data_IF_732904640617
#
_entry.id   IF_732904640617
#
_cell.length_a   1.000
_cell.length_b   1.000
_cell.length_c   1.000
_cell.angle_alpha   90.00
_cell.angle_beta   90.00
_cell.angle_gamma   90.00
#
_symmetry.space_group_name_H-M   'P 1'
#
loop_
_entity.id
_entity.type
_entity.pdbx_description
1 polymer ?
#
# COMPACT_ATOMS: atom_id res chain seq x y z
N UNK A 1 29.41 -33.31 -3.49
CA UNK A 1 29.52 -32.38 -3.05
C UNK A 1 28.65 -30.77 -3.77
N UNK A 2 27.92 -31.59 -4.43
CA UNK A 2 27.06 -30.39 -4.99
C UNK A 2 25.50 -30.24 -4.45
N UNK A 3 25.36 -30.60 -3.82
CA UNK A 3 24.02 -31.12 -2.86
C UNK A 3 24.06 -30.33 -1.71
N UNK A 4 25.32 -29.86 -0.71
CA UNK A 4 25.61 -29.32 0.27
C UNK A 4 25.55 -27.43 0.01
N UNK A 5 25.94 -27.20 -0.89
CA UNK A 5 25.52 -25.97 -1.25
C UNK A 5 24.32 -25.23 -1.33
N UNK A 6 23.31 -26.05 -1.77
CA UNK A 6 21.78 -25.57 -2.05
C UNK A 6 21.21 -25.66 -0.50
N UNK A 7 21.46 -26.56 0.26
CA UNK A 7 21.17 -25.76 1.84
C UNK A 7 21.41 -24.46 2.01
N UNK A 8 22.83 -24.64 2.34
CA UNK A 8 23.24 -22.96 2.87
C UNK A 8 22.65 -21.78 1.70
N UNK A 9 21.99 -22.28 0.60
CA UNK A 9 21.67 -20.99 -0.19
C UNK A 9 19.96 -20.98 0.47
N UNK A 10 19.31 -21.95 0.84
CA UNK A 10 17.90 -22.35 1.45
C UNK A 10 17.95 -21.51 2.88
N UNK A 11 18.90 -22.09 3.53
CA UNK A 11 18.75 -21.59 4.83
C UNK A 11 19.62 -19.93 5.25
N UNK A 12 20.09 -19.48 4.49
CA UNK A 12 20.67 -18.13 3.80
C UNK A 12 19.18 -17.12 3.54
N UNK A 13 18.29 -17.85 2.82
CA UNK A 13 16.69 -17.09 2.59
C UNK A 13 16.14 -17.38 3.46
N UNK A 14 15.82 -18.10 3.79
CA UNK A 14 14.89 -18.15 4.87
C UNK A 14 15.43 -17.23 6.20
N UNK A 15 16.49 -17.27 6.75
CA UNK A 15 17.41 -16.00 7.69
C UNK A 15 16.94 -14.53 7.08
N UNK A 16 16.79 -14.38 6.29
CA UNK A 16 16.16 -12.81 5.60
C UNK A 16 15.14 -12.64 5.65
N UNK A 17 14.27 -14.06 5.54
CA UNK A 17 12.42 -13.64 5.94
C UNK A 17 12.14 -13.22 7.29
N UNK A 18 13.34 -13.60 8.16
CA UNK A 18 12.99 -13.18 9.32
C UNK A 18 13.39 -11.41 10.00
N UNK A 19 13.81 -11.41 8.74
CA UNK A 19 14.43 -9.78 9.41
C UNK A 19 13.92 -8.52 9.02
N UNK A 20 12.23 -8.76 8.03
CA UNK A 20 11.04 -8.02 7.40
C UNK A 20 10.54 -8.06 8.31
N UNK A 21 10.92 -7.55 9.68
CA UNK A 21 9.57 -6.91 10.78
C UNK A 21 9.66 -5.16 10.22
N UNK A 22 8.18 -5.37 9.59
CA UNK A 22 7.55 -3.98 9.38
C UNK A 22 8.37 -2.84 10.58
N UNK A 23 8.44 -2.27 10.63
CA UNK A 23 9.05 -1.02 11.33
C UNK A 23 6.99 0.16 11.63
N UNK A 24 6.60 -0.79 13.01
CA UNK A 24 5.13 0.04 13.36
C UNK A 24 5.50 0.69 13.78
N UNK A 25 5.32 2.50 12.56
CA UNK A 25 5.47 3.61 12.86
C UNK A 25 3.91 4.08 13.22
N UNK A 26 3.93 3.76 14.95
CA UNK A 26 2.38 4.02 15.22
C UNK A 26 1.80 5.37 15.47
N UNK A 27 1.57 6.14 14.28
CA UNK A 27 1.12 7.22 14.10
C UNK A 27 -0.23 7.17 14.10
N UNK A 28 -1.37 7.97 15.21
CA UNK A 28 -2.35 7.54 15.18
C UNK A 28 -2.89 8.47 14.01
N UNK A 29 -3.62 8.05 13.23
CA UNK A 29 -4.04 8.34 11.88
C UNK A 29 -5.46 7.96 12.49
N UNK A 30 -6.38 8.79 12.61
CA UNK A 30 -8.11 9.38 12.56
C UNK A 30 -8.84 9.49 11.79
N UNK A 31 -9.74 8.91 11.02
CA UNK A 31 -9.97 8.04 9.84
C UNK A 31 -11.70 9.75 9.71
N UNK A 32 -11.89 9.96 8.83
CA UNK A 32 -12.98 11.30 8.77
C UNK A 32 -13.62 11.40 7.68
N UNK A 33 -14.27 11.36 7.12
CA UNK A 33 -15.36 12.03 5.75
C UNK A 33 -14.45 13.49 4.94
N UNK A 34 -14.28 13.28 4.01
CA UNK A 34 -13.72 14.58 2.85
C UNK A 34 -14.84 15.09 1.97
N UNK A 35 -15.17 16.01 1.62
CA UNK A 35 -15.90 16.12 0.46
C UNK A 35 -14.82 16.68 -0.90
N UNK A 36 -15.07 15.87 -1.92
CA UNK A 36 -13.65 16.67 -2.92
C UNK A 36 -14.45 17.93 -3.51
N UNK A 37 -13.25 18.75 -3.64
CA UNK A 37 -13.74 20.19 -3.88
C UNK A 37 -12.90 20.27 -5.39
N UNK A 38 -12.09 20.10 -5.89
CA UNK A 38 -11.62 20.07 -7.06
C UNK A 38 -10.25 18.73 -7.53
N UNK A 39 -10.72 18.14 -8.80
CA UNK A 39 -9.51 16.94 -9.00
C UNK A 39 -8.59 17.41 -9.92
N UNK A 40 -7.39 17.22 -9.88
CA UNK A 40 -6.39 17.36 -10.57
C UNK A 40 -5.53 16.53 -11.02
N UNK A 41 -5.74 16.15 -12.12
CA UNK A 41 -5.08 14.93 -13.01
C UNK A 41 -4.20 15.77 -14.04
N UNK A 42 -2.62 14.96 -13.32
CA UNK A 42 -1.44 15.25 -14.56
C UNK A 42 -0.81 13.59 -15.04
N UNK A 43 -0.71 13.92 -16.26
CA UNK A 43 0.19 12.88 -17.16
C UNK A 43 1.46 13.30 -17.55
N UNK A 44 2.94 12.91 -17.08
CA UNK A 44 3.91 13.40 -17.38
C UNK A 44 4.57 12.26 -17.92
N UNK A 45 4.77 11.89 -18.99
CA UNK A 45 5.20 10.78 -19.69
C UNK A 45 4.83 9.60 -19.80
N UNK A 46 5.64 8.48 -18.96
CA UNK A 46 4.87 7.57 -18.88
C UNK A 46 4.56 7.35 -16.95
N UNK A 47 4.16 8.58 -16.43
CA UNK A 47 3.56 8.97 -15.34
C UNK A 47 2.44 9.32 -15.07
N UNK A 48 1.29 9.32 -14.21
CA UNK A 48 0.35 10.01 -13.97
C UNK A 48 0.22 9.94 -12.62
N UNK A 49 -0.76 10.97 -12.67
CA UNK A 49 -0.68 11.38 -10.92
C UNK A 49 -2.48 11.89 -10.62
N UNK A 50 -3.01 11.28 -9.72
CA UNK A 50 -4.27 12.37 -9.42
C UNK A 50 -3.99 12.90 -8.16
N UNK A 51 -4.51 14.23 -7.40
CA UNK A 51 -5.11 14.79 -6.38
C UNK A 51 -6.06 15.51 -6.10
N UNK A 52 -6.51 15.36 -5.66
CA UNK A 52 -7.94 16.29 -4.92
C UNK A 52 -7.43 16.75 -4.10
N UNK A 53 -8.29 18.10 -4.08
CA UNK A 53 -8.34 19.02 -2.96
C UNK A 53 -9.80 18.93 -1.91
N UNK A 54 -9.33 18.38 -1.04
CA UNK A 54 -10.72 17.94 -0.12
C UNK A 54 -11.02 18.90 1.19
N UNK A 55 -12.07 19.17 1.60
CA UNK A 55 -12.44 19.37 2.63
C UNK A 55 -13.19 18.14 3.63
N UNK A 56 -12.85 18.71 5.03
CA UNK A 56 -13.30 17.55 6.22
C UNK A 56 -13.04 18.30 7.21
N UNK A 57 -13.97 18.28 8.30
CA UNK A 57 -13.83 18.37 9.82
C UNK A 57 -12.78 17.20 10.18
N UNK A 58 -12.34 17.89 11.23
CA UNK A 58 -11.56 17.85 12.40
C UNK A 58 -12.59 17.13 14.04
N UNK A 59 -11.76 16.32 14.41
CA UNK A 59 -12.61 15.99 16.10
C UNK A 59 -13.30 17.09 16.70
N UNK A 60 -12.29 18.28 16.24
CA UNK A 60 -12.15 19.47 17.36
C UNK A 60 -13.92 20.34 16.60
N UNK A 61 -13.95 19.64 15.00
CA UNK A 61 -14.98 20.36 14.52
C UNK A 61 -14.53 21.50 13.91
N UNK A 62 -13.21 22.15 13.59
CA UNK A 62 -12.96 22.59 12.83
C UNK A 62 -12.96 22.23 11.41
N UNK A 63 -13.31 22.97 10.48
CA UNK A 63 -13.49 22.67 8.62
C UNK A 63 -12.01 23.30 8.30
N UNK A 64 -11.36 22.42 7.62
CA UNK A 64 -10.21 22.06 7.32
C UNK A 64 -10.36 21.55 5.88
N UNK A 65 -9.19 22.52 5.10
CA UNK A 65 -8.74 21.91 3.50
C UNK A 65 -7.53 21.66 3.39
N UNK A 66 -7.59 20.36 2.34
CA UNK A 66 -6.04 20.12 2.24
C UNK A 66 -6.02 19.56 1.00
N UNK A 67 -5.19 18.60 0.26
CA UNK A 67 -4.71 17.98 -0.60
C UNK A 67 -4.43 16.86 -0.77
N UNK A 68 -4.78 15.45 -0.99
CA UNK A 68 -4.81 14.54 -1.01
C UNK A 68 -4.64 13.64 -1.96
N UNK A 69 -3.52 12.80 -2.68
CA UNK A 69 -3.67 11.73 -3.26
C UNK A 69 -4.74 11.04 -3.76
N UNK A 70 -5.51 10.73 -5.00
CA UNK A 70 -6.21 9.53 -5.57
C UNK A 70 -5.90 8.74 -6.16
N UNK A 71 -6.66 8.01 -6.01
CA UNK A 71 -7.04 6.81 -6.85
C UNK A 71 -6.62 6.57 -8.26
N UNK A 72 -6.17 6.55 -9.01
CA UNK A 72 -6.68 6.60 -10.34
C UNK A 72 -6.04 5.62 -11.45
N UNK A 73 -6.54 6.00 -12.66
CA UNK A 73 -6.42 4.61 -13.72
C UNK A 73 -5.41 5.59 -14.56
N UNK A 74 -4.02 4.90 -15.13
CA UNK A 74 -3.11 5.71 -15.76
C UNK A 74 -3.86 5.92 -16.74
N UNK A 75 -3.54 7.23 -17.52
CA UNK A 75 -4.27 8.05 -18.44
C UNK A 75 -5.53 7.96 -18.75
N UNK A 76 -6.34 7.36 -18.21
CA UNK A 76 -7.27 7.69 -18.00
C UNK A 76 -8.25 8.91 -17.28
N UNK A 77 -7.60 9.02 -15.81
CA UNK A 77 -8.09 9.86 -14.76
C UNK A 77 -8.05 9.30 -13.41
N UNK A 78 -8.75 9.56 -12.31
CA UNK A 78 -8.78 9.94 -10.80
C UNK A 78 -10.40 8.61 -11.44
N UNK A 79 -10.78 7.99 -10.69
CA UNK A 79 -11.94 7.35 -10.31
C UNK A 79 -13.24 8.00 -9.44
N UNK A 80 -13.04 9.23 -9.01
CA UNK A 80 -13.55 10.07 -7.80
C UNK A 80 -13.37 11.14 -8.71
N UNK A 81 -15.00 12.08 -8.68
CA UNK A 81 -15.04 13.28 -8.83
C UNK A 81 -15.47 14.23 -7.71
N UNK A 82 -15.95 15.63 -8.64
CA UNK A 82 -16.33 16.72 -7.51
C UNK A 82 -17.51 16.26 -7.01
N UNK A 83 -17.28 16.62 -5.70
CA UNK A 83 -18.84 16.75 -4.78
C UNK A 83 -19.05 15.08 -4.31
N UNK A 84 -18.29 14.41 -4.78
CA UNK A 84 -18.08 12.75 -3.96
C UNK A 84 -17.67 12.52 -2.69
N UNK A 85 -17.94 11.90 -1.72
CA UNK A 85 -17.40 12.18 -0.17
C UNK A 85 -16.68 10.60 -0.20
N UNK A 86 -15.10 10.99 0.03
CA UNK A 86 -14.30 10.43 0.43
C UNK A 86 -13.39 9.90 2.05
N UNK A 87 -13.26 8.40 1.98
CA UNK A 87 -12.66 8.39 3.44
C UNK A 87 -11.51 8.96 3.33
N UNK A 88 -10.86 9.91 4.18
CA UNK A 88 -9.75 10.28 4.45
C UNK A 88 -9.20 9.83 5.87
N UNK A 89 -7.56 9.73 6.06
CA UNK A 89 -6.92 9.67 7.31
C UNK A 89 -5.93 10.38 7.39
N UNK A 90 -6.25 11.64 8.51
CA UNK A 90 -5.42 13.16 8.55
C UNK A 90 -4.56 12.34 10.23
N UNK A 91 -3.17 12.79 10.17
CA UNK A 91 -2.76 12.99 11.44
C UNK A 91 -2.83 13.33 12.64
N UNK A 92 -3.23 13.25 13.90
CA UNK A 92 -3.95 14.01 14.79
C UNK A 92 -2.68 15.48 15.20
N UNK A 93 -1.02 14.96 15.37
CA UNK A 93 -0.14 16.11 15.40
C UNK A 93 -0.31 17.06 13.95
N UNK A 94 -0.48 16.31 13.14
CA UNK A 94 0.00 17.18 11.88
C UNK A 94 -1.06 17.03 11.03
N UNK A 95 -2.56 17.67 11.17
CA UNK A 95 -3.92 17.60 10.07
C UNK A 95 -3.80 17.70 9.35
N UNK A 96 -3.04 18.57 8.50
CA UNK A 96 -2.64 18.83 6.71
C UNK A 96 -2.12 17.65 6.12
N UNK A 97 -1.05 16.60 6.98
CA UNK A 97 -1.32 15.45 6.24
C UNK A 97 -2.00 14.18 5.94
N UNK A 98 -2.83 14.63 4.89
CA UNK A 98 -3.52 13.42 4.57
C UNK A 98 -3.44 12.49 3.62
N UNK A 99 -3.76 11.51 3.63
CA UNK A 99 -3.83 9.73 3.41
C UNK A 99 -4.92 9.63 2.89
N UNK A 100 -5.34 8.94 1.71
CA UNK A 100 -6.92 8.53 1.14
C UNK A 100 -6.16 6.78 1.84
N UNK A 101 -7.46 6.14 2.40
CA UNK A 101 -7.54 4.44 3.13
C UNK A 101 -7.43 4.27 1.91
N UNK A 102 -6.12 4.06 0.88
CA UNK A 102 -6.04 3.01 -0.12
C UNK A 102 -5.63 1.60 0.89
N UNK A 103 -6.59 0.84 1.08
CA UNK A 103 -6.29 -0.61 1.44
C UNK A 103 -5.75 -1.15 0.57
N UNK A 104 -4.89 -1.24 -0.21
CA UNK A 104 -4.72 -1.65 -1.52
C UNK A 104 -4.53 -3.19 -0.91
N UNK A 105 -5.12 -4.05 -1.62
CA UNK A 105 -4.79 -5.80 -1.07
C UNK A 105 -3.31 -5.76 -1.17
N UNK A 106 -2.39 -5.25 -2.08
CA UNK A 106 -1.58 -5.56 -2.30
C UNK A 106 -0.16 -4.89 -1.34
N UNK A 107 -0.93 -4.07 -0.43
CA UNK A 107 0.04 -3.40 0.59
C UNK A 107 0.01 -4.17 1.65
N UNK A 108 -1.42 -4.41 2.12
CA UNK A 108 -1.54 -5.36 3.04
C UNK A 108 -1.36 -7.19 2.68
N UNK A 109 -1.39 -7.74 2.10
CA UNK A 109 -1.63 -8.74 1.70
C UNK A 109 -0.50 -9.15 0.63
N UNK A 110 0.14 -8.19 0.08
CA UNK A 110 1.28 -8.74 -1.07
C UNK A 110 2.44 -9.58 -0.30
N UNK A 111 2.89 -9.17 0.83
CA UNK A 111 3.87 -10.59 1.47
C UNK A 111 3.17 -11.11 1.73
N UNK A 112 2.01 -11.83 2.19
CA UNK A 112 1.58 -12.85 2.45
C UNK A 112 1.45 -14.18 1.49
N UNK A 113 1.36 -12.97 0.23
CA UNK A 113 1.33 -13.54 -1.12
C UNK A 113 2.19 -14.54 -1.51
N UNK A 114 3.69 -13.14 -1.65
CA UNK A 114 4.74 -13.93 -2.07
C UNK A 114 5.51 -15.18 -1.24
N UNK A 115 5.21 -15.15 0.34
CA UNK A 115 5.72 -15.85 0.98
C UNK A 115 5.14 -17.26 0.55
N UNK A 116 3.63 -17.37 0.35
CA UNK A 116 3.05 -18.74 0.09
C UNK A 116 2.99 -19.52 -1.27
N UNK A 117 3.22 -18.35 -2.57
CA UNK A 117 4.14 -18.64 -3.79
C UNK A 117 5.16 -19.34 -3.69
N UNK A 118 6.42 -18.26 -2.68
CA UNK A 118 7.51 -18.92 -2.24
C UNK A 118 7.58 -20.95 -1.65
N UNK A 119 6.70 -21.19 -0.72
CA UNK A 119 6.41 -22.02 -0.09
C UNK A 119 5.93 -23.43 -1.17
N UNK A 120 4.62 -22.60 -2.01
CA UNK A 120 4.35 -23.75 -3.36
C UNK A 120 5.35 -24.49 -3.99
N UNK A 121 6.50 -23.17 -4.97
CA UNK A 121 7.39 -23.77 -5.32
C UNK A 121 8.12 -24.95 -4.69
N UNK A 122 8.74 -24.18 -3.65
CA UNK A 122 9.66 -25.52 -2.61
C UNK A 122 9.22 -26.67 -2.67
N UNK A 123 7.54 -26.73 -2.32
CA UNK A 123 7.22 -28.26 -2.37
C UNK A 123 7.26 -28.46 -3.41
N UNK A 124 6.85 -28.43 -4.88
CA UNK A 124 6.85 -28.69 -6.01
C UNK A 124 8.08 -29.24 -5.87
N UNK A 125 8.93 -28.46 -5.84
CA UNK A 125 10.72 -29.00 -6.07
C UNK A 125 10.65 -29.89 -5.35
N UNK A 126 10.48 -30.28 -4.46
CA UNK A 126 10.94 -31.10 -2.97
C UNK A 126 10.28 -32.46 -3.83
N UNK A 127 8.95 -32.61 -4.12
CA UNK A 127 8.29 -33.60 -4.73
C UNK A 127 9.05 -34.39 -6.01
N UNK A 128 9.19 -33.43 -6.99
CA UNK A 128 9.54 -33.91 -8.14
C UNK A 128 11.19 -34.27 -7.78
N UNK A 129 11.86 -34.04 -7.05
CA UNK A 129 12.74 -34.61 -6.74
C UNK A 129 13.24 -36.13 -5.76
N UNK A 130 11.71 -36.58 -5.10
CA UNK A 130 11.94 -37.57 -4.34
C UNK A 130 11.15 -39.05 -5.68
N UNK A 131 10.64 -38.20 -7.24
CA UNK A 131 10.22 -39.11 -8.05
C UNK A 131 11.75 -39.75 -8.58
N UNK A 132 12.43 -39.45 -8.53
CA UNK A 132 14.12 -39.55 -9.34
C UNK A 132 15.04 -40.12 -8.10
#
# INVERSE_FOLDING_TARGET
MKNFKIYYINILFLCFAFSLFAQDTSLEYIETEAVIKEVNFKVRSRRSSATAKVAYKTIEGDSLTSIVKLMHIPFIGALDKEGDRIKILYNKETPLLLTTKSTSFWQSYGLYFLVGLGIIILLYRFLNRSKK
#
